data_IF_401662321642
#
_entry.id   IF_401662321642
#
_cell.length_a   1.000
_cell.length_b   1.000
_cell.length_c   1.000
_cell.angle_alpha   90.00
_cell.angle_beta   90.00
_cell.angle_gamma   90.00
#
_symmetry.space_group_name_H-M   'P 1'
#
loop_
_entity.id
_entity.type
_entity.pdbx_description
1 polymer ?
#
# COMPACT_ATOMS: atom_id res chain seq x y z
N UNK A 1 -13.51 13.91 -10.88
CA UNK A 1 -12.46 13.61 -10.00
C UNK A 1 -13.03 12.61 -8.63
N UNK A 2 -14.16 13.06 -8.02
CA UNK A 2 -14.68 12.21 -6.89
C UNK A 2 -14.77 11.11 -6.96
N UNK A 3 -15.39 9.96 -7.72
CA UNK A 3 -16.06 9.00 -8.00
C UNK A 3 -15.04 7.61 -7.77
N UNK A 4 -13.66 7.76 -8.22
CA UNK A 4 -12.36 6.41 -7.81
C UNK A 4 -12.19 6.41 -6.15
N UNK A 5 -12.25 7.70 -5.71
CA UNK A 5 -12.31 7.21 -4.02
C UNK A 5 -13.29 6.88 -2.82
N UNK A 6 -14.33 6.61 -3.92
CA UNK A 6 -15.35 5.99 -2.96
C UNK A 6 -15.24 4.46 -3.10
N UNK A 7 -15.15 3.88 -4.45
CA UNK A 7 -15.29 2.42 -4.47
C UNK A 7 -14.25 1.56 -3.57
N UNK A 8 -12.80 1.59 -3.46
CA UNK A 8 -12.06 1.02 -3.18
C UNK A 8 -11.79 1.18 -1.55
N UNK A 9 -12.27 2.45 -0.96
CA UNK A 9 -12.91 3.31 0.33
C UNK A 9 -13.94 2.31 0.71
N UNK A 10 -15.19 2.24 -0.15
CA UNK A 10 -16.17 1.33 0.92
C UNK A 10 -15.60 0.61 0.58
N UNK A 11 -15.29 -0.81 0.02
CA UNK A 11 -14.99 -2.33 -0.23
C UNK A 11 -13.55 -2.27 0.97
N UNK A 12 -12.57 -1.55 0.98
CA UNK A 12 -11.94 -1.30 2.29
C UNK A 12 -12.65 -1.18 3.70
N UNK A 13 -13.51 -0.36 3.91
CA UNK A 13 -14.12 -0.16 5.03
C UNK A 13 -15.16 -1.79 5.52
N UNK A 14 -15.55 -2.47 4.46
CA UNK A 14 -16.35 -3.51 4.67
C UNK A 14 -15.29 -4.94 5.23
N UNK A 15 -14.09 -4.88 4.59
CA UNK A 15 -13.22 -5.36 4.83
C UNK A 15 -12.49 -5.56 6.48
N UNK A 16 -12.21 -3.90 6.82
CA UNK A 16 -11.57 -3.28 8.30
C UNK A 16 -12.74 -4.41 9.30
N UNK A 17 -13.98 -4.01 8.75
CA UNK A 17 -15.16 -3.95 9.63
C UNK A 17 -15.34 -5.67 10.04
N UNK A 18 -15.06 -6.16 9.32
CA UNK A 18 -14.79 -7.93 9.03
C UNK A 18 -13.58 -8.66 10.16
N UNK A 19 -12.83 -7.45 10.79
CA UNK A 19 -11.56 -7.59 11.94
C UNK A 19 -10.27 -7.38 11.17
N UNK A 20 -10.57 -7.13 9.86
CA UNK A 20 -8.50 -6.83 9.12
C UNK A 20 -8.03 -5.34 9.24
N UNK A 21 -7.02 -4.97 9.93
CA UNK A 21 -6.21 -3.95 9.72
C UNK A 21 -5.95 -3.25 8.94
N UNK A 22 -5.36 -4.05 7.77
CA UNK A 22 -4.14 -2.89 6.89
C UNK A 22 -5.21 -3.90 5.40
N UNK A 23 -5.82 -3.45 4.47
CA UNK A 23 -6.11 -3.82 3.02
C UNK A 23 -5.14 -3.08 1.81
N UNK A 24 -4.50 -4.22 0.87
CA UNK A 24 -3.92 -3.66 0.17
C UNK A 24 -4.81 -3.54 -1.30
N UNK A 25 -4.43 -2.34 -1.92
CA UNK A 25 -4.89 -2.88 -3.37
C UNK A 25 -4.03 -1.82 -4.48
N UNK A 26 -3.78 -3.35 -5.70
CA UNK A 26 -3.33 -1.85 -6.71
C UNK A 26 -4.09 -1.40 -7.58
N UNK A 27 -4.16 -1.71 -9.14
CA UNK A 27 -5.03 -0.94 -9.84
C UNK A 27 -5.54 0.33 -10.53
N UNK A 28 -5.22 1.27 -9.01
CA UNK A 28 -5.94 2.44 -9.27
C UNK A 28 -5.05 3.96 -9.72
N UNK A 29 -3.46 3.27 -10.03
CA UNK A 29 -2.66 3.97 -10.28
C UNK A 29 -2.49 5.48 -9.32
N UNK A 30 -2.67 5.10 -8.50
CA UNK A 30 -2.75 5.93 -7.54
C UNK A 30 -1.54 5.85 -5.83
N UNK A 31 -1.06 6.96 -5.63
CA UNK A 31 0.11 5.52 -4.61
C UNK A 31 -0.68 7.39 -3.06
N UNK A 32 -1.45 5.78 -2.32
CA UNK A 32 -1.85 6.13 -1.26
C UNK A 32 -2.00 5.35 -0.11
N UNK A 33 -1.96 5.69 1.28
CA UNK A 33 -2.14 5.63 2.35
C UNK A 33 -3.04 6.17 3.40
N UNK A 34 -4.53 5.45 3.38
CA UNK A 34 -5.59 6.03 4.23
C UNK A 34 -5.82 5.19 5.33
N UNK A 35 -5.68 6.26 6.31
CA UNK A 35 -6.64 5.53 7.31
C UNK A 35 -8.34 5.43 7.44
N UNK A 36 -8.43 4.36 7.83
CA UNK A 36 -10.15 4.09 7.52
C UNK A 36 -10.27 3.45 9.02
N UNK A 37 -10.87 3.96 9.82
CA UNK A 37 -12.01 3.66 10.93
C UNK A 37 -10.42 2.92 11.89
N UNK A 38 -10.56 1.90 11.99
CA UNK A 38 -9.26 0.93 12.71
C UNK A 38 -8.52 0.94 12.18
N UNK A 39 -8.85 0.24 10.81
CA UNK A 39 -7.63 -0.03 9.96
C UNK A 39 -6.86 0.97 8.72
N UNK A 40 -6.14 0.40 8.03
CA UNK A 40 -5.34 0.89 6.79
C UNK A 40 -5.41 0.58 5.73
N UNK A 41 -6.44 1.84 4.53
CA UNK A 41 -6.28 1.38 3.16
C UNK A 41 -5.15 1.63 2.60
N UNK A 42 -3.75 0.81 2.08
CA UNK A 42 -3.02 0.99 0.99
C UNK A 42 -3.27 0.74 -0.16
N UNK A 43 -3.03 1.92 -1.40
CA UNK A 43 -3.21 1.75 -2.48
C UNK A 43 -1.47 2.26 -3.63
N UNK A 44 -1.36 1.03 -3.69
CA UNK A 44 -0.36 1.09 -4.80
C UNK A 44 -0.37 1.06 -6.05
N UNK A 45 0.61 2.13 -6.54
CA UNK A 45 0.44 2.90 -7.89
C UNK A 45 0.83 1.47 -8.60
N UNK A 46 1.38 2.11 -9.99
CA UNK A 46 1.15 1.33 -11.18
C UNK A 46 2.59 1.07 -11.64
N UNK A 47 3.56 0.18 -11.85
CA UNK A 47 4.83 -0.06 -12.16
C UNK A 47 5.41 0.79 -13.36
N UNK A 48 4.78 1.77 -13.99
CA UNK A 48 5.19 2.78 -14.93
C UNK A 48 5.34 4.07 -14.77
N UNK A 49 4.53 4.51 -13.67
CA UNK A 49 4.68 5.95 -13.10
C UNK A 49 4.58 5.65 -11.75
N UNK A 50 4.73 4.83 -10.46
CA UNK A 50 4.61 4.86 -9.86
C UNK A 50 4.83 3.36 -8.81
N UNK A 51 6.47 3.67 -9.35
CA UNK A 51 7.42 2.29 -8.71
C UNK A 51 7.49 1.92 -7.83
N UNK A 52 5.74 1.72 -7.23
CA UNK A 52 6.38 1.48 -5.43
C UNK A 52 5.79 0.20 -4.91
N UNK A 53 6.03 0.39 -3.78
CA UNK A 53 5.99 -1.57 -3.24
C UNK A 53 5.43 -1.36 -1.62
N UNK A 54 4.96 -1.87 -1.00
CA UNK A 54 4.38 -1.42 0.39
C UNK A 54 5.78 -2.67 1.55
N UNK A 55 6.33 -2.18 2.37
CA UNK A 55 6.90 -2.47 3.56
C UNK A 55 6.09 -3.36 4.33
N UNK A 56 5.97 -4.43 5.03
CA UNK A 56 5.05 -4.38 6.33
C UNK A 56 5.84 -5.18 7.29
N UNK A 57 6.22 -4.56 8.24
CA UNK A 57 6.89 -4.70 9.33
C UNK A 57 6.73 -4.30 10.96
N UNK A 58 6.44 -5.41 11.60
CA UNK A 58 5.84 -5.31 13.16
C UNK A 58 4.74 -4.43 12.94
N UNK A 59 3.79 -4.90 11.83
CA UNK A 59 2.45 -4.41 12.05
C UNK A 59 1.89 -2.97 11.27
N UNK A 60 3.45 -2.29 10.70
CA UNK A 60 3.74 -0.66 10.24
C UNK A 60 3.66 -1.24 9.21
N UNK A 61 2.90 -0.78 8.70
CA UNK A 61 3.02 -0.58 6.78
C UNK A 61 3.79 0.90 6.16
N UNK A 62 4.10 0.52 5.45
CA UNK A 62 5.04 1.65 5.27
C UNK A 62 4.89 1.57 3.13
N UNK A 63 4.95 2.68 2.67
CA UNK A 63 5.28 2.73 1.07
C UNK A 63 6.32 3.50 0.70
N UNK A 64 6.90 2.81 -0.59
CA UNK A 64 8.12 3.04 -1.10
C UNK A 64 7.72 3.25 -2.42
N UNK A 65 8.85 4.06 -2.68
CA UNK A 65 9.22 3.79 -4.66
C UNK A 65 10.51 3.40 -4.87
N UNK A 66 10.61 2.57 -5.84
CA UNK A 66 11.76 1.66 -6.02
C UNK A 66 13.29 2.89 -6.08
N UNK A 67 12.91 4.17 -6.87
CA UNK A 67 14.18 4.96 -6.87
C UNK A 67 14.75 5.41 -5.63
N UNK A 68 13.58 5.60 -4.86
CA UNK A 68 13.45 6.84 -3.85
C UNK A 68 13.79 5.83 -2.55
N UNK A 69 13.71 4.73 -2.64
CA UNK A 69 14.04 3.71 -1.43
C UNK A 69 14.91 3.73 -0.60
N UNK A 70 14.56 4.01 0.59
CA UNK A 70 16.12 3.83 1.64
C UNK A 70 17.48 1.91 1.09
N UNK A 71 18.36 2.97 1.17
CA UNK A 71 19.38 1.59 1.04
C UNK A 71 19.12 0.20 1.61
N UNK A 72 18.88 -0.35 2.86
CA UNK A 72 18.48 -1.04 3.66
C UNK A 72 17.49 -2.16 2.35
N UNK A 73 16.29 -1.32 2.36
CA UNK A 73 15.58 -2.24 1.30
C UNK A 73 16.05 -2.62 -0.08
N UNK A 74 16.88 -1.83 -0.49
CA UNK A 74 17.51 -2.58 -2.01
C UNK A 74 18.04 -2.97 -1.83
N UNK A 75 18.88 -3.28 -0.21
CA UNK A 75 20.04 -4.55 -0.09
C UNK A 75 19.22 -5.89 0.07
N UNK A 76 17.71 -5.90 0.83
CA UNK A 76 17.34 -6.96 1.22
C UNK A 76 16.37 -7.78 -0.24
N UNK A 77 16.16 -6.40 -1.43
CA UNK A 77 15.52 -6.95 -2.53
C UNK A 77 16.21 -7.47 -3.65
N UNK A 78 17.71 -7.42 -3.07
CA UNK A 78 18.74 -7.84 -4.33
C UNK A 78 19.26 -9.32 -3.72
N UNK A 79 19.15 -9.56 -1.90
CA UNK A 79 19.23 -11.08 -1.46
C UNK A 79 18.96 -11.76 -2.31
N UNK A 80 19.31 -12.88 -3.15
CA UNK A 80 19.06 -14.01 -3.23
C UNK A 80 18.41 -15.16 -2.83
N UNK A 81 18.74 -15.21 -1.31
CA UNK A 81 18.18 -15.97 -0.32
C UNK A 81 17.33 -15.42 0.86
N UNK A 82 16.53 -14.06 0.53
CA UNK A 82 16.03 -13.27 1.17
C UNK A 82 14.40 -14.12 1.05
#
# INVERSE_FOLDING_TARGET
IQHANTVYRVGAEKIINEGVDIVISGHYHHLKKVAIQKGTLVILGDWMRYDSYAVLENGNISIHQWKTAPQTYKDLLQDPQS
#
